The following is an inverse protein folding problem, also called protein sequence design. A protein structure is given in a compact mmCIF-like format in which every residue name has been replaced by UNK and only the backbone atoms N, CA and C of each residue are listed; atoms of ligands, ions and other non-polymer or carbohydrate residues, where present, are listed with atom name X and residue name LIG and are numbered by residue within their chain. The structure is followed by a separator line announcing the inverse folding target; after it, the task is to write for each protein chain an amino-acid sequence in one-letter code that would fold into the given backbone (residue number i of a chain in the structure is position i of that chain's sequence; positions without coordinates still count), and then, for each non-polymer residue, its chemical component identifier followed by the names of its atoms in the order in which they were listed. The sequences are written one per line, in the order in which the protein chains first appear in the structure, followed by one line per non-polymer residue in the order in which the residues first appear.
data_IF_346500439433
#
_entry.id   IF_346500439433
#
_cell.length_a   1.000
_cell.length_b   1.000
_cell.length_c   1.000
_cell.angle_alpha   90.00
_cell.angle_beta   90.00
_cell.angle_gamma   90.00
#
_symmetry.space_group_name_H-M   'P 1'
#
loop_
_entity.id
_entity.type
_entity.pdbx_description
1 polymer ?
#
# COMPACT_ATOMS: atom_id res chain seq x y z
N UNK A 1 16.64 -10.84 -7.12
CA UNK A 1 16.15 -9.73 -7.25
C UNK A 1 17.28 -8.59 -6.35
N UNK A 2 17.95 -7.19 -6.58
CA UNK A 2 18.49 -6.30 -6.57
C UNK A 2 17.02 -5.32 -5.68
N UNK A 3 17.57 -4.92 -4.22
CA UNK A 3 16.81 -3.82 -4.03
C UNK A 3 16.88 -2.43 -4.65
N UNK A 4 16.27 -1.80 -4.90
CA UNK A 4 16.00 -0.55 -5.52
C UNK A 4 16.14 0.43 -4.02
N UNK A 5 17.00 1.31 -4.58
CA UNK A 5 16.81 2.56 -3.35
C UNK A 5 16.11 3.69 -4.06
N UNK A 6 15.35 4.31 -2.46
CA UNK A 6 14.48 5.44 -2.87
C UNK A 6 14.85 6.93 -3.55
N UNK A 7 16.03 7.02 -3.58
CA UNK A 7 16.42 7.59 -4.27
C UNK A 7 16.35 7.28 -6.28
N UNK A 8 16.71 6.18 -6.57
CA UNK A 8 16.76 5.46 -8.04
C UNK A 8 15.30 5.73 -8.19
N UNK A 9 14.10 5.08 -7.35
CA UNK A 9 12.80 5.11 -7.68
C UNK A 9 12.25 6.57 -7.54
N UNK A 10 12.54 7.42 -7.25
CA UNK A 10 12.52 8.72 -7.83
C UNK A 10 12.78 9.52 -9.22
N UNK A 11 13.72 9.38 -9.60
CA UNK A 11 15.32 9.27 -10.91
C UNK A 11 14.58 8.93 -11.78
N UNK A 12 13.55 7.70 -11.87
CA UNK A 12 12.64 6.89 -13.06
C UNK A 12 11.39 7.36 -12.73
N UNK A 13 11.13 8.67 -12.29
CA UNK A 13 9.61 8.98 -12.41
C UNK A 13 8.56 8.25 -12.91
N UNK A 14 8.06 6.58 -12.33
CA UNK A 14 7.37 6.14 -13.07
C UNK A 14 6.20 6.53 -12.70
N UNK A 15 5.77 7.84 -11.76
CA UNK A 15 4.00 8.09 -11.28
C UNK A 15 4.12 9.98 -11.74
N UNK A 16 4.06 9.89 -13.27
CA UNK A 16 3.45 11.53 -13.55
C UNK A 16 2.53 11.89 -12.40
N UNK A 17 2.75 13.74 -12.11
CA UNK A 17 2.10 14.36 -11.30
C UNK A 17 0.97 14.94 -12.01
N UNK A 18 0.97 14.72 -13.14
CA UNK A 18 -0.23 14.74 -14.08
C UNK A 18 -1.69 14.09 -13.92
N UNK A 19 -1.12 12.65 -13.45
CA UNK A 19 -1.68 11.41 -13.75
C UNK A 19 -3.47 11.55 -12.50
N UNK A 20 -4.29 11.33 -13.40
CA UNK A 20 -5.82 11.31 -12.28
C UNK A 20 -5.78 10.62 -11.61
N UNK A 21 -6.08 11.25 -10.24
CA UNK A 21 -6.28 10.79 -9.02
C UNK A 21 -6.76 9.23 -8.83
N UNK A 22 -7.82 8.96 -9.67
CA UNK A 22 -7.73 6.96 -9.71
C UNK A 22 -7.04 6.43 -10.27
N UNK A 23 -6.25 6.59 -11.28
CA UNK A 23 -5.38 5.66 -11.53
C UNK A 23 -3.98 5.58 -10.70
N UNK A 24 -3.21 6.89 -10.09
CA UNK A 24 -2.70 6.97 -9.06
C UNK A 24 -3.12 6.08 -7.72
N UNK A 25 -4.40 5.86 -7.60
CA UNK A 25 -4.72 5.25 -6.38
C UNK A 25 -4.75 3.57 -6.51
N UNK A 26 -5.17 3.21 -8.09
CA UNK A 26 -4.65 1.94 -8.52
C UNK A 26 -3.06 1.41 -8.41
N UNK A 27 -2.54 2.21 -8.82
CA UNK A 27 -1.33 1.96 -9.00
C UNK A 27 -0.67 1.97 -7.28
N UNK A 28 -0.82 2.87 -6.43
CA UNK A 28 -0.81 2.50 -5.14
C UNK A 28 -1.15 1.27 -4.26
N UNK A 29 -2.36 1.03 -5.03
CA UNK A 29 -2.82 -0.16 -4.59
C UNK A 29 -2.33 -1.23 -4.94
N UNK A 30 -1.92 -1.36 -6.02
CA UNK A 30 -0.52 -2.53 -6.72
C UNK A 30 0.80 -2.49 -6.04
N UNK A 31 1.52 -1.40 -5.67
CA UNK A 31 2.63 -1.33 -4.88
C UNK A 31 2.76 -2.57 -3.49
N UNK A 32 1.37 -1.71 -2.93
CA UNK A 32 0.78 -2.29 -1.29
C UNK A 32 0.59 -4.18 -1.73
N UNK A 33 -0.30 -4.23 -2.63
CA UNK A 33 -0.28 -6.25 -3.09
C UNK A 33 1.22 -6.80 -3.14
N UNK A 34 2.07 -5.88 -4.09
CA UNK A 34 3.10 -6.82 -4.02
C UNK A 34 4.36 -6.58 -3.12
N UNK A 35 4.51 -5.66 -2.27
CA UNK A 35 4.78 -5.21 -0.81
C UNK A 35 4.36 -6.04 0.54
N UNK A 36 3.01 -6.52 0.48
CA UNK A 36 2.64 -7.19 1.00
C UNK A 36 2.36 -8.81 1.11
N UNK A 37 2.48 -9.20 -0.21
CA UNK A 37 2.22 -10.72 -1.42
C UNK A 37 0.67 -11.00 -1.26
N UNK A 38 0.36 -9.61 -1.41
CA UNK A 38 -1.67 -9.60 -1.71
C UNK A 38 -2.05 -10.49 -2.82
N UNK A 39 -2.93 -11.18 -2.90
CA UNK A 39 -3.25 -10.96 -4.37
C UNK A 39 -4.05 -10.02 -4.54
N UNK A 40 -3.83 -8.96 -5.72
CA UNK A 40 -4.64 -8.22 -6.13
C UNK A 40 -5.71 -8.46 -7.01
N UNK A 41 -6.28 -9.69 -7.32
CA UNK A 41 -7.41 -9.69 -7.72
C UNK A 41 -8.40 -10.41 -6.50
N UNK A 42 -7.80 -11.08 -6.19
CA UNK A 42 -8.36 -11.64 -4.29
C UNK A 42 -7.98 -10.78 -3.38
N UNK A 43 -8.39 -9.61 -3.42
CA UNK A 43 -7.64 -8.63 -1.55
C UNK A 43 -8.38 -9.06 -0.41
N UNK A 44 -7.86 -8.93 0.39
CA UNK A 44 -8.35 -9.58 2.01
C UNK A 44 -9.27 -8.44 2.24
N UNK A 45 -10.97 -9.02 2.64
CA UNK A 45 -11.46 -8.26 3.06
C UNK A 45 -10.96 -7.66 4.26
N UNK A 46 -11.37 -6.27 4.16
CA UNK A 46 -11.06 -5.40 5.35
C UNK A 46 -12.19 -6.23 6.85
N UNK A 47 -11.65 -6.87 7.55
CA UNK A 47 -12.62 -6.79 8.59
C UNK A 47 -12.51 -5.88 9.43
N UNK A 48 -13.45 -5.01 9.68
CA UNK A 48 -13.21 -3.99 10.73
C UNK A 48 -13.43 -4.19 11.92
N UNK A 49 -12.12 -5.14 12.73
CA UNK A 49 -12.45 -5.46 14.11
C UNK A 49 -12.40 -3.96 14.84
N UNK A 50 -13.69 -3.70 15.43
CA UNK A 50 -13.38 -2.64 16.22
C UNK A 50 -13.15 -3.42 17.79
N UNK A 51 -11.51 -3.61 18.61
CA UNK A 51 -11.67 -3.83 19.83
C UNK A 51 -11.52 -2.64 20.81
N UNK A 52 -12.03 -2.84 21.93
CA UNK A 52 -12.12 -1.97 23.26
C UNK A 52 -11.22 -2.42 24.44
N UNK A 53 -9.97 -1.94 24.76
CA UNK A 53 -9.14 -1.59 25.90
C UNK A 53 -9.59 -0.92 27.06
N UNK A 54 -9.51 -1.50 28.23
CA UNK A 54 -10.07 -1.37 29.28
C UNK A 54 -8.55 -1.39 30.22
N UNK A 55 -8.06 -0.26 30.84
CA UNK A 55 -6.91 -0.68 31.44
C UNK A 55 -7.33 -1.10 32.55
N UNK A 56 -6.78 -2.42 33.49
CA UNK A 56 -7.09 -2.47 34.76
C UNK A 56 -6.28 -2.24 35.56
N UNK A 57 -6.99 -1.43 36.56
CA UNK A 57 -6.58 -0.78 37.37
C UNK A 57 -6.53 -2.21 38.93
N UNK A 58 -5.08 -2.78 39.04
CA UNK A 58 -5.10 -3.73 40.39
C UNK A 58 -4.69 -2.81 41.24
#
# INVERSE_FOLDING_TARGET
MKAQTHAEAELDKKFPADMPTGERLKEAWWMICMAYRIDYFNPPKLEKHSFSVRKHSR
#
